data_IF_767596390444
#
_entry.id   IF_767596390444
#
_cell.length_a   1.000
_cell.length_b   1.000
_cell.length_c   1.000
_cell.angle_alpha   90.00
_cell.angle_beta   90.00
_cell.angle_gamma   90.00
#
_symmetry.space_group_name_H-M   'P 1'
#
loop_
_entity.id
_entity.type
_entity.pdbx_description
1 polymer ?
#
# COMPACT_ATOMS: atom_id res chain seq x y z
N UNK A 1 2.19 14.01 -7.61
CA UNK A 1 2.98 12.17 -8.13
C UNK A 1 4.20 12.33 -6.97
N UNK A 2 4.15 11.55 -6.71
CA UNK A 2 5.82 11.28 -5.52
C UNK A 2 7.25 11.24 -6.73
N UNK A 3 8.15 12.20 -6.55
CA UNK A 3 8.94 12.82 -7.33
C UNK A 3 11.02 12.73 -6.23
N UNK A 4 11.44 12.56 -7.24
CA UNK A 4 13.08 13.22 -6.53
C UNK A 4 12.76 14.52 -5.23
N UNK A 5 12.30 15.32 -5.85
CA UNK A 5 11.70 16.54 -4.93
C UNK A 5 11.04 15.95 -3.64
N UNK A 6 10.31 15.31 -3.67
CA UNK A 6 9.79 14.74 -2.48
C UNK A 6 10.71 13.88 -1.66
N UNK A 7 11.51 13.23 -2.39
CA UNK A 7 12.71 12.49 -1.19
C UNK A 7 13.84 13.39 -1.05
N UNK A 8 13.87 14.73 -1.54
CA UNK A 8 15.09 15.97 -1.13
C UNK A 8 13.97 16.93 -0.08
N UNK A 9 12.88 16.95 -0.01
CA UNK A 9 12.63 17.39 1.08
C UNK A 9 12.10 16.62 2.14
N UNK A 10 11.86 15.55 2.12
CA UNK A 10 12.51 14.36 3.25
C UNK A 10 13.59 14.70 4.35
N UNK A 11 14.82 14.62 3.39
CA UNK A 11 15.52 14.83 3.86
C UNK A 11 16.23 15.89 4.81
N UNK A 12 16.13 17.27 3.78
CA UNK A 12 16.07 18.41 4.12
C UNK A 12 14.92 18.47 5.81
N UNK A 13 13.69 17.99 5.94
CA UNK A 13 13.16 17.87 7.19
C UNK A 13 13.54 16.89 8.16
N UNK A 14 14.30 15.73 7.74
CA UNK A 14 14.63 14.87 8.72
C UNK A 14 15.85 15.26 9.29
N UNK A 15 16.76 15.89 8.60
CA UNK A 15 18.04 16.62 9.45
C UNK A 15 17.96 17.33 10.15
N UNK A 16 17.07 18.02 10.39
CA UNK A 16 16.58 18.98 10.98
C UNK A 16 15.96 18.33 12.48
N UNK A 17 15.68 17.23 12.28
CA UNK A 17 15.06 16.07 13.97
C UNK A 17 16.35 15.24 14.05
N UNK A 18 16.94 14.79 13.64
CA UNK A 18 17.80 13.79 13.24
C UNK A 18 19.27 13.84 12.88
N UNK A 19 20.66 13.59 13.44
CA UNK A 19 21.73 13.98 12.72
C UNK A 19 22.24 12.92 11.52
N UNK A 20 23.38 13.49 10.45
CA UNK A 20 23.57 12.53 9.37
C UNK A 20 23.61 11.15 9.38
N UNK A 21 24.18 11.02 10.58
CA UNK A 21 24.69 9.50 10.70
C UNK A 21 23.45 8.08 10.74
N UNK A 22 22.53 9.30 11.66
CA UNK A 22 21.36 8.12 11.41
C UNK A 22 20.35 8.30 10.38
N UNK A 23 20.52 9.16 9.37
CA UNK A 23 19.77 9.21 7.98
C UNK A 23 20.56 8.81 7.31
N UNK A 24 21.74 8.76 6.69
CA UNK A 24 22.71 7.81 5.95
C UNK A 24 23.48 7.33 6.39
N UNK A 25 24.42 6.67 5.20
CA UNK A 25 25.18 5.44 5.57
C UNK A 25 26.66 6.09 5.11
N UNK A 26 27.45 6.14 6.34
CA UNK A 26 28.92 6.90 5.96
C UNK A 26 29.71 5.33 5.23
N UNK A 27 30.21 6.02 4.19
CA UNK A 27 31.23 5.68 3.17
C UNK A 27 32.57 6.61 3.01
N UNK A 28 33.69 6.18 3.67
CA UNK A 28 34.78 7.03 3.20
C UNK A 28 34.72 8.29 3.67
N UNK A 29 34.20 8.59 4.64
CA UNK A 29 33.66 10.42 4.80
C UNK A 29 32.72 10.62 4.49
N UNK A 30 32.24 10.00 3.55
CA UNK A 30 30.85 11.16 2.64
C UNK A 30 29.73 10.64 3.11
N UNK A 31 28.79 10.84 3.05
CA UNK A 31 27.30 10.01 3.50
C UNK A 31 26.42 10.35 2.08
N UNK A 32 25.85 8.98 2.78
CA UNK A 32 24.86 8.15 1.25
C UNK A 32 23.65 7.59 1.93
N UNK A 33 22.43 8.00 0.91
CA UNK A 33 21.01 7.76 1.44
C UNK A 33 21.19 6.24 1.77
N UNK A 34 21.59 5.25 0.73
CA UNK A 34 22.22 4.09 0.48
C UNK A 34 23.62 3.49 -0.39
N UNK A 35 24.06 2.05 -0.19
CA UNK A 35 25.43 2.24 -0.19
C UNK A 35 25.45 1.89 -1.78
N UNK A 36 26.46 2.44 -2.50
CA UNK A 36 26.43 2.02 -4.34
C UNK A 36 26.12 0.72 -3.96
N UNK A 37 26.02 0.17 -5.61
CA UNK A 37 26.25 -1.47 -6.03
C UNK A 37 27.61 -2.03 -6.20
N UNK A 38 28.57 -0.92 -6.65
CA UNK A 38 29.76 -1.25 -7.21
C UNK A 38 30.66 -0.68 -5.62
N UNK A 39 30.40 -0.57 -4.90
CA UNK A 39 30.95 -0.15 -3.26
C UNK A 39 30.78 -1.55 -2.33
N UNK A 40 31.66 -1.93 -1.78
CA UNK A 40 32.26 -3.14 -0.85
C UNK A 40 32.49 -3.10 0.44
N UNK A 41 32.28 -1.70 0.68
CA UNK A 41 32.49 -1.45 2.41
C UNK A 41 31.34 -1.62 3.27
N UNK A 42 31.88 -2.68 4.07
CA UNK A 42 31.11 -2.60 5.48
C UNK A 42 30.35 -2.10 5.67
N UNK A 43 29.15 -1.80 5.67
CA UNK A 43 28.20 -0.45 6.39
C UNK A 43 27.15 -0.91 7.43
N UNK A 44 26.49 -0.28 7.93
CA UNK A 44 25.23 -0.70 8.32
C UNK A 44 24.04 0.64 8.04
N UNK A 45 22.70 -0.02 7.65
CA UNK A 45 21.61 0.73 7.49
C UNK A 45 21.33 1.34 8.65
N UNK A 46 20.91 2.66 8.63
CA UNK A 46 20.65 3.49 9.36
C UNK A 46 18.89 3.14 9.94
N UNK A 47 18.44 2.89 10.98
CA UNK A 47 17.15 2.11 11.26
C UNK A 47 16.15 3.56 11.33
N UNK A 48 16.86 4.50 12.04
CA UNK A 48 15.53 5.84 11.97
C UNK A 48 15.37 6.76 11.15
N UNK A 49 16.01 6.32 9.73
CA UNK A 49 15.74 6.84 8.69
C UNK A 49 14.02 6.25 8.74
N UNK A 50 14.15 4.81 8.18
CA UNK A 50 13.07 4.01 8.15
C UNK A 50 11.77 4.37 8.82
N UNK A 51 11.75 4.57 9.79
CA UNK A 51 10.94 5.22 10.89
C UNK A 51 10.01 6.76 10.56
N UNK A 52 10.91 7.66 10.29
CA UNK A 52 10.67 8.77 9.72
C UNK A 52 10.29 8.92 8.64
N UNK A 53 10.78 8.32 7.43
CA UNK A 53 10.23 8.10 5.93
C UNK A 53 8.98 7.46 5.81
N UNK A 54 8.36 6.27 6.70
CA UNK A 54 6.95 6.24 6.82
C UNK A 54 6.54 7.37 7.08
N UNK A 55 6.67 7.92 8.29
CA UNK A 55 5.44 8.77 9.00
C UNK A 55 5.26 10.01 7.79
N UNK A 56 6.45 10.26 6.88
CA UNK A 56 6.39 11.42 6.27
C UNK A 56 5.41 10.61 4.72
N UNK A 57 5.38 9.82 4.36
CA UNK A 57 4.50 9.02 3.35
C UNK A 57 3.23 8.60 3.87
N UNK A 58 3.03 8.50 4.91
CA UNK A 58 1.88 8.48 5.30
C UNK A 58 0.99 9.77 5.29
N UNK A 59 1.49 10.62 5.98
CA UNK A 59 0.94 12.31 5.55
C UNK A 59 1.14 13.13 3.68
N UNK A 60 2.30 12.34 3.42
CA UNK A 60 1.96 12.83 1.64
C UNK A 60 0.96 12.29 1.26
N UNK A 61 0.35 10.44 1.27
CA UNK A 61 -0.95 10.04 0.71
C UNK A 61 -1.68 10.79 1.34
N UNK A 62 -2.04 11.19 2.53
CA UNK A 62 -3.09 11.41 3.49
C UNK A 62 -3.53 13.13 2.46
N UNK A 63 -2.53 13.79 1.95
CA UNK A 63 -2.57 14.96 1.38
C UNK A 63 -2.74 15.20 -0.03
N UNK A 64 -2.34 13.77 -0.51
CA UNK A 64 -2.53 13.27 -2.17
C UNK A 64 -4.36 13.10 -2.16
N UNK A 65 -4.37 12.23 -1.59
CA UNK A 65 -5.79 11.26 -0.64
C UNK A 65 -6.85 12.33 -0.81
N UNK A 66 -6.70 13.46 -0.16
CA UNK A 66 -7.99 14.09 0.86
C UNK A 66 -8.21 14.74 -0.37
N UNK A 67 -7.95 15.05 -1.08
CA UNK A 67 -9.15 15.82 -2.41
C UNK A 67 -10.12 14.69 -3.41
N UNK A 68 -9.40 13.75 -3.29
CA UNK A 68 -10.08 12.33 -3.86
C UNK A 68 -11.61 12.06 -2.53
N UNK A 69 -11.42 11.91 -1.54
CA UNK A 69 -11.82 11.47 -0.40
C UNK A 69 -13.08 13.10 -0.54
N UNK A 70 -12.35 14.03 -0.37
CA UNK A 70 -13.80 15.36 -0.67
C UNK A 70 -14.95 15.06 -2.04
N UNK A 71 -14.00 14.77 -2.70
CA UNK A 71 -15.56 14.46 -4.54
C UNK A 71 -16.21 13.27 -3.62
N UNK A 72 -15.73 12.50 -2.84
CA UNK A 72 -16.63 11.20 -2.63
C UNK A 72 -17.50 11.34 -1.24
N UNK A 73 -17.66 13.02 -0.94
CA UNK A 73 -18.17 13.28 0.45
C UNK A 73 -17.67 12.52 1.87
N UNK A 74 -16.05 12.13 1.50
CA UNK A 74 -16.01 11.01 2.97
C UNK A 74 -14.02 12.47 3.33
N UNK A 75 -14.14 11.14 4.30
CA UNK A 75 -12.99 12.04 4.94
C UNK A 75 -11.63 11.27 4.33
N UNK A 76 -10.36 11.43 4.74
CA UNK A 76 -9.20 10.82 4.33
C UNK A 76 -8.40 11.10 5.73
N UNK A 77 -8.27 9.96 6.94
CA UNK A 77 -8.04 9.56 7.64
C UNK A 77 -6.64 8.66 8.10
N UNK A 78 -5.77 8.83 8.47
CA UNK A 78 -4.64 8.56 8.75
C UNK A 78 -4.56 7.65 10.34
N UNK A 79 -4.00 6.22 10.95
CA UNK A 79 -3.99 5.27 11.95
C UNK A 79 -5.14 5.37 12.11
N UNK A 80 -6.19 4.71 11.34
CA UNK A 80 -7.41 5.01 11.78
C UNK A 80 -7.79 3.10 12.52
N UNK A 81 -8.75 3.33 13.72
CA UNK A 81 -8.25 1.87 14.35
C UNK A 81 -9.91 1.86 14.47
N UNK A 82 -9.83 -0.08 14.49
CA UNK A 82 -11.25 -0.21 14.63
C UNK A 82 -11.07 -1.71 14.98
N UNK A 83 -10.88 -2.19 16.11
CA UNK A 83 -10.87 -3.53 17.10
C UNK A 83 -12.20 -4.39 16.93
N UNK A 84 -13.38 -3.87 16.19
CA UNK A 84 -14.16 -4.43 15.26
C UNK A 84 -14.00 -5.23 14.13
N UNK A 85 -12.85 -5.27 12.88
CA UNK A 85 -12.58 -5.78 11.70
C UNK A 85 -10.92 -5.84 12.26
N UNK A 86 -10.41 -5.53 13.32
CA UNK A 86 -8.86 -6.28 13.92
C UNK A 86 -7.70 -4.76 13.50
N UNK A 87 -8.42 -4.09 13.24
CA UNK A 87 -7.63 -2.66 13.00
C UNK A 87 -7.28 -2.48 14.71
N UNK A 88 -6.25 -2.81 15.61
CA UNK A 88 -6.14 -2.39 16.76
C UNK A 88 -5.66 -1.35 16.85
N UNK A 89 -4.87 -0.47 17.88
CA UNK A 89 -3.65 0.88 17.80
C UNK A 89 -2.58 -0.03 17.38
N UNK A 90 -1.93 -0.87 17.67
CA UNK A 90 -0.72 -1.64 17.54
C UNK A 90 -0.60 -1.85 15.58
N UNK A 91 -1.59 -2.12 15.30
CA UNK A 91 -1.60 -2.82 13.71
C UNK A 91 -3.05 -1.69 12.96
N UNK A 92 -2.95 -0.07 13.43
CA UNK A 92 -3.89 1.02 12.63
C UNK A 92 -3.70 0.81 11.18
N UNK A 93 -4.96 0.89 10.53
CA UNK A 93 -4.60 1.38 9.02
C UNK A 93 -3.87 2.84 8.75
N UNK A 94 -2.74 2.45 7.88
CA UNK A 94 -2.45 3.49 7.46
C UNK A 94 -2.85 4.77 6.90
N UNK A 95 -3.77 4.93 6.59
CA UNK A 95 -4.57 5.46 5.88
C UNK A 95 -6.23 4.92 5.63
N UNK A 96 -7.20 5.90 5.64
CA UNK A 96 -8.48 5.05 5.50
C UNK A 96 -9.50 6.51 4.57
N UNK A 97 -10.29 6.05 3.96
CA UNK A 97 -11.37 6.77 4.02
C UNK A 97 -12.42 6.28 4.65
N UNK A 98 -13.39 7.61 5.18
CA UNK A 98 -14.31 7.41 6.31
C UNK A 98 -14.86 8.10 6.24
N UNK A 99 -16.51 7.72 6.46
CA UNK A 99 -17.85 8.86 6.54
C UNK A 99 -17.41 9.83 8.01
N UNK A 100 -16.88 10.09 8.69
CA UNK A 100 -16.52 10.98 9.68
C UNK A 100 -14.82 11.06 9.77
N UNK A 101 -14.29 11.79 9.98
CA UNK A 101 -13.08 12.57 10.21
C UNK A 101 -12.40 11.64 11.80
N UNK A 102 -13.15 10.96 12.49
CA UNK A 102 -12.36 10.28 13.86
C UNK A 102 -11.58 9.15 13.48
N UNK A 103 -9.92 8.98 14.50
CA UNK A 103 -9.35 8.18 14.24
C UNK A 103 -9.58 6.82 14.50
N UNK A 104 -10.36 6.77 15.56
CA UNK A 104 -11.42 5.86 16.34
C UNK A 104 -12.90 5.49 15.18
N UNK A 105 -13.05 4.36 14.41
CA UNK A 105 -14.00 4.21 13.16
C UNK A 105 -14.99 2.99 13.82
N UNK A 106 -16.27 2.97 13.60
CA UNK A 106 -16.97 1.55 13.55
C UNK A 106 -16.77 1.48 12.02
N UNK A 107 -16.64 0.03 11.72
CA UNK A 107 -17.07 -0.68 10.66
C UNK A 107 -17.58 -0.09 9.15
N UNK A 108 -18.76 0.63 9.81
CA UNK A 108 -19.76 0.89 8.28
C UNK A 108 -19.46 2.48 8.18
N UNK A 109 -18.24 3.07 8.75
CA UNK A 109 -17.76 4.33 8.52
C UNK A 109 -16.77 4.17 7.40
N UNK A 110 -15.86 3.35 7.51
CA UNK A 110 -15.05 2.82 6.64
C UNK A 110 -15.05 2.34 5.41
N UNK A 111 -15.15 3.30 4.53
CA UNK A 111 -15.39 2.71 2.90
C UNK A 111 -14.04 2.15 2.26
N UNK A 112 -13.27 2.25 2.43
CA UNK A 112 -11.68 2.13 2.22
C UNK A 112 -10.51 2.44 2.83
N UNK A 113 -9.67 1.04 2.70
CA UNK A 113 -8.53 1.06 3.54
C UNK A 113 -7.52 1.26 2.38
N UNK A 114 -6.16 1.97 3.14
CA UNK A 114 -4.88 1.39 2.16
C UNK A 114 -3.55 1.71 3.31
N UNK A 115 -2.85 0.55 2.84
CA UNK A 115 -1.75 0.37 3.66
C UNK A 115 -0.54 0.97 2.76
N UNK A 116 0.15 1.26 3.48
CA UNK A 116 1.16 2.32 3.24
C UNK A 116 2.59 1.79 2.88
N UNK A 117 3.09 1.28 1.96
CA UNK A 117 4.64 0.89 1.45
C UNK A 117 5.75 1.80 1.35
N UNK A 118 6.00 2.71 0.79
CA UNK A 118 6.47 4.01 0.37
C UNK A 118 7.84 4.03 1.23
N UNK A 119 8.68 4.55 0.70
CA UNK A 119 10.05 4.67 1.20
C UNK A 119 11.00 5.13 0.53
N UNK A 120 12.37 5.44 0.67
CA UNK A 120 13.08 6.36 -0.45
C UNK A 120 13.59 5.05 -1.41
N UNK A 121 13.61 5.66 -2.54
CA UNK A 121 13.69 4.87 -3.88
C UNK A 121 15.07 5.63 -4.16
N UNK A 122 15.41 6.39 -4.55
CA UNK A 122 17.07 7.16 -5.01
C UNK A 122 17.96 6.98 -4.15
N UNK A 123 18.96 6.74 -4.44
CA UNK A 123 20.35 7.59 -3.88
C UNK A 123 20.42 8.65 -3.70
N UNK A 124 21.55 9.57 -2.55
CA UNK A 124 21.79 11.00 -2.86
C UNK A 124 22.72 10.73 -1.96
N UNK A 125 23.88 12.07 -1.66
CA UNK A 125 24.64 11.99 -1.31
C UNK A 125 24.51 13.21 -0.60
N UNK A 126 25.12 13.52 0.57
CA UNK A 126 24.92 14.98 1.52
C UNK A 126 26.25 15.28 1.23
N UNK A 127 26.67 16.40 0.17
CA UNK A 127 27.45 17.67 0.12
C UNK A 127 28.14 18.24 1.17
N UNK A 128 28.99 18.75 0.59
CA UNK A 128 30.05 20.20 1.66
C UNK A 128 28.96 21.59 1.67
N UNK A 129 28.10 21.23 0.44
CA UNK A 129 27.89 22.77 0.69
C UNK A 129 26.01 22.65 1.12
N UNK A 130 26.25 21.73 2.30
CA UNK A 130 24.82 20.83 3.16
C UNK A 130 23.53 20.32 2.25
N UNK A 131 23.82 20.22 1.09
CA UNK A 131 22.95 19.95 0.05
C UNK A 131 22.51 18.51 -0.26
N UNK A 132 21.11 17.50 0.01
CA UNK A 132 21.40 16.27 -0.70
C UNK A 132 21.02 16.41 -2.36
N UNK A 133 22.17 15.83 -2.99
CA UNK A 133 22.06 15.45 -4.48
C UNK A 133 21.88 14.39 -4.51
N UNK A 134 21.37 14.50 -5.73
CA UNK A 134 20.64 12.86 -6.22
C UNK A 134 21.95 12.24 -7.18
N UNK A 135 22.20 10.76 -6.95
CA UNK A 135 23.30 10.01 -7.39
C UNK A 135 22.65 9.10 -8.49
N UNK A 136 21.49 8.79 -8.18
CA UNK A 136 21.30 7.59 -8.84
C UNK A 136 20.08 6.86 -8.33
N UNK A 137 19.37 5.80 -8.79
CA UNK A 137 18.09 5.33 -8.56
C UNK A 137 18.10 3.91 -8.16
N UNK A 138 17.04 3.15 -7.65
CA UNK A 138 17.02 1.94 -7.08
C UNK A 138 17.98 0.66 -7.67
N UNK A 139 17.91 1.10 -9.19
CA UNK A 139 19.26 -0.29 -9.56
C UNK A 139 20.43 0.07 -9.66
N UNK A 140 20.67 1.63 -9.14
CA UNK A 140 22.46 1.55 -9.01
C UNK A 140 22.69 1.43 -7.36
N UNK A 141 21.94 1.48 -6.29
CA UNK A 141 22.14 0.96 -4.85
C UNK A 141 21.91 -0.64 -4.21
N UNK A 142 22.68 -1.25 -2.98
CA UNK A 142 22.27 -2.10 -2.53
C UNK A 142 21.11 -2.18 -1.89
N UNK A 143 20.63 -1.17 -1.21
CA UNK A 143 18.87 -0.69 -0.85
C UNK A 143 17.66 -1.28 -1.85
N UNK A 144 16.92 -2.31 -1.45
CA UNK A 144 15.81 -2.43 -1.97
C UNK A 144 14.37 -1.65 -1.36
N UNK A 145 14.00 -1.10 -2.60
CA UNK A 145 12.97 0.26 -1.79
C UNK A 145 11.88 -0.43 -1.58
N UNK A 146 10.65 0.11 -0.60
CA UNK A 146 9.17 -0.44 -0.62
C UNK A 146 8.82 -1.38 -1.15
N UNK A 147 8.02 -2.38 -1.95
CA UNK A 147 7.48 -3.27 -2.63
C UNK A 147 8.56 -4.11 -3.63
N UNK A 148 9.98 -3.91 -3.76
CA UNK A 148 10.83 -4.16 -3.93
C UNK A 148 11.43 -5.36 -2.96
N UNK A 149 11.02 -5.12 -1.78
CA UNK A 149 11.40 -6.01 -0.50
C UNK A 149 9.76 -7.04 -0.17
N UNK A 150 10.49 -8.00 -0.33
CA UNK A 150 9.99 -9.09 0.33
C UNK A 150 8.85 -8.89 1.34
N UNK A 151 9.69 -8.50 2.51
CA UNK A 151 9.18 -8.47 3.86
C UNK A 151 7.64 -7.31 4.06
N UNK A 152 7.91 -6.38 3.14
CA UNK A 152 7.51 -5.26 2.87
C UNK A 152 5.82 -5.73 2.14
N UNK A 153 6.35 -6.54 0.83
CA UNK A 153 5.00 -7.00 0.32
C UNK A 153 4.17 -8.29 0.87
N UNK A 154 4.70 -8.86 1.78
CA UNK A 154 4.37 -9.86 2.60
C UNK A 154 3.74 -8.94 4.34
N UNK A 155 4.34 -8.37 4.88
CA UNK A 155 3.51 -7.83 5.77
C UNK A 155 1.99 -6.79 5.19
N UNK A 156 2.41 -6.33 3.93
CA UNK A 156 1.07 -5.83 3.45
C UNK A 156 -0.35 -6.93 2.91
N UNK A 157 0.47 -8.14 3.03
CA UNK A 157 -0.61 -9.09 2.15
C UNK A 157 -0.91 -10.01 3.32
N UNK A 158 -0.18 -9.98 4.63
CA UNK A 158 -0.72 -10.51 5.84
C UNK A 158 -1.52 -9.74 6.44
N UNK A 159 -1.52 -8.11 6.72
CA UNK A 159 -2.49 -7.60 7.27
C UNK A 159 -3.65 -7.54 6.44
N UNK A 160 -3.85 -7.76 5.48
CA UNK A 160 -5.17 -7.79 4.02
C UNK A 160 -5.75 -8.99 4.17
N UNK A 161 -4.78 -9.83 5.07
CA UNK A 161 -5.43 -11.39 4.98
C UNK A 161 -6.22 -11.53 6.12
N UNK A 162 -5.54 -10.70 7.77
CA UNK A 162 -6.02 -10.49 8.86
C UNK A 162 -7.52 -10.25 8.96
N UNK A 163 -7.54 -8.74 7.92
CA UNK A 163 -8.89 -7.86 8.10
C UNK A 163 -9.87 -8.63 7.61
N UNK A 164 -9.71 -9.67 6.51
CA UNK A 164 -10.76 -10.69 5.52
C UNK A 164 -10.91 -11.58 6.75
N UNK A 165 -10.18 -12.30 7.81
CA UNK A 165 -10.84 -13.14 8.24
C UNK A 165 -10.87 -12.45 9.59
N UNK A 166 -11.16 -11.80 10.35
CA UNK A 166 -11.13 -11.64 11.67
C UNK A 166 -13.09 -10.92 11.79
N UNK A 167 -13.15 -10.15 10.76
CA UNK A 167 -14.50 -9.85 11.05
C UNK A 167 -15.62 -10.22 9.48
N UNK A 168 -16.53 -10.50 9.78
CA UNK A 168 -17.69 -10.54 8.27
C UNK A 168 -17.95 -8.72 8.19
N UNK A 169 -17.60 -7.97 8.65
CA UNK A 169 -17.98 -6.25 8.74
C UNK A 169 -17.18 -5.68 7.74
N UNK A 170 -15.75 -6.71 7.31
CA UNK A 170 -14.49 -6.23 6.67
C UNK A 170 -14.95 -6.45 4.78
N UNK A 171 -15.57 -7.34 5.02
CA UNK A 171 -16.12 -8.09 3.54
C UNK A 171 -16.41 -7.40 2.47
N UNK A 172 -17.14 -5.91 2.71
CA UNK A 172 -17.11 -4.91 1.99
C UNK A 172 -16.26 -3.97 1.83
N UNK A 173 -15.16 -3.50 2.71
CA UNK A 173 -14.88 -2.64 2.79
C UNK A 173 -13.21 -3.17 1.75
N UNK A 174 -13.22 -2.34 0.33
CA UNK A 174 -12.13 -2.53 -0.28
C UNK A 174 -10.29 -2.16 0.15
N UNK A 175 -9.49 -2.79 -0.17
CA UNK A 175 -7.99 -2.62 0.76
C UNK A 175 -7.36 -2.50 -0.75
N UNK A 176 -6.39 -1.36 -0.71
CA UNK A 176 -5.29 -1.43 -1.49
C UNK A 176 -4.23 -0.98 -0.94
N UNK A 177 -2.91 -1.53 -1.49
CA UNK A 177 -1.63 -1.49 -1.10
C UNK A 177 -0.83 -0.20 -2.01
N UNK A 178 -0.62 0.89 -0.98
CA UNK A 178 0.16 1.73 -1.48
C UNK A 178 1.75 2.07 -1.76
N UNK A 179 2.60 1.85 -2.64
CA UNK A 179 3.93 2.15 -3.21
C UNK A 179 4.83 3.06 -3.62
N UNK A 180 5.86 3.16 -3.96
CA UNK A 180 6.50 4.17 -4.56
C UNK A 180 7.67 3.78 -5.48
N UNK A 181 7.66 2.54 -5.18
CA UNK A 181 8.24 1.11 -6.44
C UNK A 181 7.92 0.36 -7.31
N UNK A 182 8.63 0.13 -8.61
CA UNK A 182 7.82 -1.19 -8.93
C UNK A 182 7.82 -2.75 -8.16
N UNK A 183 7.90 -3.28 -8.84
CA UNK A 183 7.73 -5.32 -8.17
C UNK A 183 8.40 -5.98 -8.76
N UNK A 184 9.04 -6.88 -8.16
CA UNK A 184 9.74 -8.24 -8.81
C UNK A 184 8.82 -8.89 -9.61
N UNK A 185 9.88 -10.05 -10.68
CA UNK A 185 8.86 -10.56 -11.47
C UNK A 185 8.51 -11.51 -11.07
N UNK A 186 8.84 -11.95 -9.51
CA UNK A 186 8.49 -13.57 -8.70
C UNK A 186 7.20 -13.04 -7.93
N UNK A 187 7.09 -11.65 -7.64
CA UNK A 187 5.69 -10.62 -7.50
C UNK A 187 4.31 -10.86 -8.39
N UNK A 188 5.02 -10.98 -9.82
CA UNK A 188 3.77 -10.43 -10.73
C UNK A 188 2.62 -11.46 -10.44
N UNK A 189 2.67 -12.56 -10.74
CA UNK A 189 1.64 -13.65 -10.50
C UNK A 189 1.09 -13.40 -9.11
N UNK A 190 1.47 -13.47 -7.77
CA UNK A 190 0.86 -13.27 -6.59
C UNK A 190 0.37 -12.12 -6.47
N UNK A 191 0.49 -10.84 -7.75
CA UNK A 191 -0.31 -9.49 -6.70
C UNK A 191 -1.64 -9.48 -8.17
N UNK A 192 -1.55 -10.48 -9.27
CA UNK A 192 -2.81 -10.92 -9.61
C UNK A 192 -3.83 -11.82 -9.32
N UNK A 193 -3.13 -12.76 -8.45
CA UNK A 193 -3.96 -13.90 -7.96
C UNK A 193 -4.65 -13.21 -6.31
N UNK A 194 -4.07 -12.00 -6.00
CA UNK A 194 -4.52 -11.12 -4.89
C UNK A 194 -5.70 -10.33 -5.08
N UNK A 195 -5.64 -9.83 -6.22
CA UNK A 195 -7.13 -9.01 -6.93
C UNK A 195 -7.86 -10.12 -7.19
N UNK A 196 -7.57 -10.95 -7.62
CA UNK A 196 -9.00 -12.00 -8.57
C UNK A 196 -9.45 -12.94 -7.58
N UNK A 197 -8.88 -12.95 -6.62
CA UNK A 197 -9.41 -13.51 -5.25
C UNK A 197 -10.15 -12.41 -4.23
N UNK A 198 -9.79 -10.89 -4.44
CA UNK A 198 -10.22 -9.86 -4.05
C UNK A 198 -10.17 -9.60 -2.00
N UNK A 199 -8.35 -9.98 -2.20
CA UNK A 199 -7.95 -9.94 -0.96
C UNK A 199 -7.26 -8.60 -1.05
N UNK A 200 -6.56 -8.38 -1.83
CA UNK A 200 -6.68 -7.43 -2.23
C UNK A 200 -6.91 -6.42 -3.70
N UNK A 201 -7.72 -5.18 -3.45
CA UNK A 201 -7.96 -4.79 -4.77
C UNK A 201 -6.96 -4.12 -5.63
N UNK A 202 -6.26 -3.23 -5.15
CA UNK A 202 -5.08 -3.43 -6.02
C UNK A 202 -3.28 -3.20 -5.34
N UNK A 203 -1.93 -2.97 -5.50
CA UNK A 203 -1.42 -2.32 -5.78
C UNK A 203 -0.73 -1.32 -6.50
N UNK A 204 -0.71 -0.01 -6.02
CA UNK A 204 -0.45 0.96 -7.06
C UNK A 204 1.16 1.49 -6.59
N UNK A 205 1.71 1.61 -7.69
CA UNK A 205 2.90 2.53 -7.37
C UNK A 205 2.58 4.15 -7.47
N UNK A 206 3.17 4.96 -6.83
CA UNK A 206 2.62 6.43 -6.85
C UNK A 206 4.04 6.88 -7.14
N UNK A 207 4.95 6.24 -7.97
CA UNK A 207 6.18 7.03 -8.51
C UNK A 207 6.16 6.81 -9.90
N UNK A 208 6.13 7.61 -11.36
CA UNK A 208 5.77 7.39 -12.62
C UNK A 208 7.21 6.72 -12.66
N UNK A 209 8.26 7.65 -12.38
CA UNK A 209 9.87 7.58 -13.05
C UNK A 209 10.72 6.94 -12.47
N UNK A 210 10.63 5.98 -11.25
CA UNK A 210 11.48 5.65 -10.38
C UNK A 210 12.77 5.46 -11.18
N UNK A 211 13.25 5.24 -12.42
CA UNK A 211 14.21 4.50 -13.11
C UNK A 211 14.17 5.02 -14.52
N UNK A 212 15.33 5.30 -15.32
CA UNK A 212 15.45 5.64 -17.08
C UNK A 212 15.21 3.82 -17.52
N UNK A 213 15.55 3.25 -16.91
CA UNK A 213 15.72 1.89 -17.39
C UNK A 213 14.27 0.96 -17.76
N UNK A 214 14.13 -0.12 -17.98
CA UNK A 214 12.58 -0.96 -18.02
C UNK A 214 12.57 -1.30 -16.83
N UNK A 215 11.32 -1.07 -16.19
CA UNK A 215 10.50 -2.31 -15.48
C UNK A 215 9.14 -2.38 -15.61
N UNK A 216 8.60 -2.65 -14.33
CA UNK A 216 7.25 -3.82 -14.39
C UNK A 216 6.22 -2.29 -13.90
N UNK A 217 6.01 -1.96 -14.93
CA UNK A 217 4.64 -0.61 -14.76
C UNK A 217 3.21 -1.35 -14.55
N UNK A 218 2.65 -2.27 -14.72
CA UNK A 218 1.84 -2.98 -15.00
C UNK A 218 1.79 -4.40 -14.92
N UNK A 219 1.06 -5.42 -14.31
CA UNK A 219 0.51 -6.40 -14.45
C UNK A 219 -0.15 -7.51 -15.77
N UNK A 220 -0.55 -8.43 -15.78
CA UNK A 220 -1.39 -8.51 -17.02
C UNK A 220 -2.78 -8.72 -16.36
N UNK A 221 -3.06 -9.14 -15.20
CA UNK A 221 -4.45 -8.84 -14.45
C UNK A 221 -4.84 -7.42 -13.99
N UNK A 222 -3.45 -6.45 -13.59
CA UNK A 222 -3.95 -5.19 -13.12
C UNK A 222 -3.66 -5.31 -11.69
N UNK A 223 -3.36 -6.54 -11.44
CA UNK A 223 -2.73 -6.79 -9.77
C UNK A 223 -1.95 -5.49 -8.79
N UNK A 224 -1.30 -5.13 -9.92
CA UNK A 224 -0.18 -4.02 -9.45
C UNK A 224 -0.19 -2.66 -11.14
N UNK A 225 0.15 -1.97 -10.81
CA UNK A 225 0.15 -0.79 -11.93
C UNK A 225 0.93 0.68 -11.32
N UNK A 226 1.49 1.13 -11.97
CA UNK A 226 1.92 2.53 -12.10
C UNK A 226 1.71 3.52 -12.27
N UNK A 227 0.93 4.32 -11.30
CA UNK A 227 0.17 5.55 -12.13
C UNK A 227 0.73 6.69 -12.41
N UNK A 228 0.20 7.52 -13.45
CA UNK A 228 1.32 8.81 -13.69
C UNK A 228 0.73 10.41 -13.40
N UNK A 229 -0.51 10.10 -12.65
CA UNK A 229 -1.34 11.32 -12.54
C UNK A 229 -2.34 10.60 -11.58
N UNK A 230 -2.75 11.98 -10.48
CA UNK A 230 -4.03 11.87 -9.92
C UNK A 230 -5.60 11.41 -10.29
N UNK A 231 -5.48 12.00 -12.12
CA UNK A 231 -6.83 11.90 -12.34
C UNK A 231 -6.81 10.26 -12.39
N UNK A 232 -6.15 9.50 -13.05
CA UNK A 232 -6.17 7.66 -12.83
C UNK A 232 -6.05 7.26 -11.46
N UNK A 233 -5.96 8.08 -10.36
CA UNK A 233 -6.36 7.41 -9.07
C UNK A 233 -7.71 8.14 -8.93
N UNK A 234 -8.07 8.72 -9.02
CA UNK A 234 -9.39 9.24 -8.39
C UNK A 234 -10.55 8.57 -9.33
N UNK A 235 -10.01 8.14 -10.46
CA UNK A 235 -11.35 7.50 -11.49
C UNK A 235 -11.02 5.82 -11.28
N UNK A 236 -9.97 5.33 -10.83
CA UNK A 236 -9.94 4.12 -9.88
C UNK A 236 -10.98 4.04 -8.73
N UNK A 237 -10.54 4.95 -7.43
CA UNK A 237 -11.17 5.02 -6.73
C UNK A 237 -12.72 5.08 -6.84
N UNK A 238 -12.99 6.01 -7.32
CA UNK A 238 -14.31 6.74 -8.19
C UNK A 238 -15.33 5.22 -8.15
N UNK A 239 -14.58 4.25 -8.89
CA UNK A 239 -14.86 3.03 -9.24
C UNK A 239 -14.85 1.89 -8.43
N UNK A 240 -14.34 1.86 -7.68
CA UNK A 240 -14.14 0.75 -6.78
C UNK A 240 -15.36 1.33 -5.29
N UNK A 241 -15.44 2.55 -5.18
CA UNK A 241 -16.25 3.26 -3.72
C UNK A 241 -17.52 2.46 -4.69
N UNK A 242 -17.63 2.83 -5.52
CA UNK A 242 -19.42 2.86 -6.13
C UNK A 242 -19.45 1.13 -6.39
N UNK A 243 -18.67 -0.12 -6.26
CA UNK A 243 -18.69 -1.20 -6.84
C UNK A 243 -19.29 -2.09 -5.27
N UNK A 244 -20.47 -2.48 -5.88
CA UNK A 244 -20.70 -3.40 -4.38
C UNK A 244 -20.54 -4.73 -4.94
N UNK A 245 -18.68 -4.57 -4.09
CA UNK A 245 -18.59 -5.63 -3.97
C UNK A 245 -18.77 -6.53 -2.92
N UNK A 246 -18.30 -8.04 -2.28
CA UNK A 246 -18.54 -8.80 -1.41
C UNK A 246 -17.18 -9.61 -1.15
N UNK A 247 -16.11 -9.72 -0.31
CA UNK A 247 -15.32 -10.65 -0.52
C UNK A 247 -15.90 -11.96 0.49
N UNK A 248 -15.62 -12.88 -0.14
CA UNK A 248 -16.05 -14.08 0.27
C UNK A 248 -14.59 -15.49 0.26
N UNK A 249 -14.82 -16.19 0.94
CA UNK A 249 -13.62 -17.23 1.33
C UNK A 249 -13.81 -18.50 2.42
N UNK A 250 -14.09 -20.10 1.95
CA UNK A 250 -14.22 -21.24 3.10
C UNK A 250 -13.26 -22.10 2.26
N UNK A 251 -12.93 -22.74 3.00
CA UNK A 251 -12.62 -24.04 2.65
C UNK A 251 -13.60 -25.47 2.74
N UNK A 252 -14.30 -25.81 2.01
CA UNK A 252 -15.04 -26.65 1.92
C UNK A 252 -15.23 -27.77 1.15
N UNK A 253 -15.97 -29.18 0.84
CA UNK A 253 -16.07 -30.39 -0.16
C UNK A 253 -16.93 -29.57 -0.92
N UNK A 254 -16.94 -30.29 -2.20
CA UNK A 254 -17.79 -30.35 -3.52
C UNK A 254 -19.08 -30.08 -3.27
N UNK A 255 -19.39 -31.04 -2.59
CA UNK A 255 -20.88 -31.82 -2.23
C UNK A 255 -21.16 -30.18 -1.56
N UNK A 256 -20.80 -29.93 -0.32
CA UNK A 256 -21.10 -29.25 0.11
C UNK A 256 -21.28 -27.61 -0.51
N UNK A 257 -20.76 -27.54 -1.15
CA UNK A 257 -20.34 -26.69 -2.14
C UNK A 257 -21.77 -26.46 -3.43
N UNK A 258 -21.68 -27.30 -3.64
CA UNK A 258 -22.64 -27.88 -4.67
C UNK A 258 -24.44 -27.54 -4.26
N UNK A 259 -24.27 -28.33 -2.52
CA UNK A 259 -25.74 -28.13 -2.08
C UNK A 259 -25.96 -26.53 -1.76
N UNK A 260 -24.83 -26.10 -1.46
CA UNK A 260 -25.13 -24.50 -1.31
C UNK A 260 -25.57 -23.51 -2.31
N UNK A 261 -24.83 -24.09 -3.73
CA UNK A 261 -25.31 -23.29 -4.70
C UNK A 261 -26.64 -23.66 -5.20
N UNK A 262 -27.14 -25.44 -4.90
CA UNK A 262 -28.55 -25.60 -5.61
C UNK A 262 -29.57 -24.79 -4.51
N UNK A 263 -29.15 -24.63 -3.24
CA UNK A 263 -30.12 -23.81 -2.33
C UNK A 263 -30.27 -22.39 -2.83
N UNK A 264 -29.28 -21.62 -2.78
CA UNK A 264 -29.04 -20.37 -3.04
C UNK A 264 -29.61 -20.11 -4.46
N UNK A 265 -29.94 -20.93 -5.49
CA UNK A 265 -29.95 -20.84 -7.41
C UNK A 265 -31.89 -20.73 -7.00
N UNK A 266 -32.36 -21.07 -6.16
CA UNK A 266 -34.29 -21.30 -5.95
C UNK A 266 -34.36 -19.52 -5.56
N UNK A 267 -33.53 -18.77 -5.48
CA UNK A 267 -34.00 -16.87 -5.23
C UNK A 267 -34.18 -16.92 -6.58
N UNK A 268 -35.09 -15.73 -6.72
CA UNK A 268 -35.68 -14.87 -7.81
C UNK A 268 -34.79 -14.58 -8.65
N UNK A 269 -33.49 -13.71 -8.23
CA UNK A 269 -32.51 -12.95 -9.23
C UNK A 269 -31.52 -13.30 -8.77
N UNK A 270 -30.65 -13.34 -9.51
CA UNK A 270 -28.88 -13.31 -9.67
C UNK A 270 -28.26 -12.59 -8.03
N UNK A 271 -28.83 -11.55 -7.60
CA UNK A 271 -28.44 -10.86 -6.76
C UNK A 271 -28.60 -11.41 -5.71
N UNK A 272 -30.19 -12.33 -5.30
CA UNK A 272 -30.66 -12.85 -4.29
C UNK A 272 -30.25 -13.99 -4.41
N UNK A 273 -29.80 -14.76 -5.28
CA UNK A 273 -28.81 -15.84 -5.46
C UNK A 273 -27.40 -15.32 -4.90
N UNK A 274 -26.91 -14.18 -5.19
CA UNK A 274 -25.55 -14.54 -4.96
C UNK A 274 -25.50 -14.29 -2.92
N UNK A 275 -26.34 -13.52 -2.26
CA UNK A 275 -26.95 -12.93 -1.41
C UNK A 275 -26.98 -13.82 -0.24
N UNK A 276 -28.25 -15.02 -0.57
CA UNK A 276 -28.08 -16.01 0.05
C UNK A 276 -27.17 -17.00 -0.22
N UNK A 277 -25.91 -17.28 -1.12
CA UNK A 277 -25.33 -18.07 -1.10
C UNK A 277 -24.16 -17.67 0.24
N UNK A 278 -23.84 -15.97 0.00
CA UNK A 278 -22.80 -15.78 0.93
C UNK A 278 -23.80 -15.77 1.78
N UNK A 279 -24.78 -15.71 2.67
CA UNK A 279 -25.36 -15.42 4.01
C UNK A 279 -25.16 -17.33 4.40
N UNK A 280 -25.17 -18.08 3.39
CA UNK A 280 -24.63 -19.31 3.92
C UNK A 280 -22.80 -19.95 4.37
N UNK A 281 -22.03 -19.02 3.29
CA UNK A 281 -21.13 -18.74 3.83
C UNK A 281 -20.67 -18.34 5.12
N UNK A 282 -21.24 -17.99 5.98
CA UNK A 282 -20.80 -17.14 6.94
C UNK A 282 -21.59 -17.16 7.99
N UNK A 283 -21.90 -19.17 8.39
CA UNK A 283 -22.65 -19.61 9.29
C UNK A 283 -21.23 -20.47 9.65
#
# INVERSE_FOLDING_TARGET
>A
MWTIQDEVNFFNYAINLSSIENLMVNIRGKYFAFQPKNDDAKVNTPQARNSFIGSTTEKWCKELFSQIARQNNLYAVNGVVCEEIGLTRQSAADLAFCSSPSTIQRPENIKLIFEIKMGIVNNYFYDDNADFVFCGDYTTHKGNPSLLRSDSMLKAIGKSINLRVDSSKAKKIPIIILGNSPITSSYVKKVDCLKQSGVIQKFISLYPNPTSNSFIRETPEKGFETYDSPNQIETFISNILNANMNYFSSMMSNEKLGRLISIASQEASDELRGQRFIEMLNV
#
